data_IF_473461980317
#
_entry.id   IF_473461980317
#
_cell.length_a   1.000
_cell.length_b   1.000
_cell.length_c   1.000
_cell.angle_alpha   90.00
_cell.angle_beta   90.00
_cell.angle_gamma   90.00
#
_symmetry.space_group_name_H-M   'P 1'
#
loop_
_entity.id
_entity.type
_entity.pdbx_description
1 polymer ?
#
# COMPACT_ATOMS: atom_id res chain seq x y z
N UNK A 1 31.62 55.26 62.41
CA UNK A 1 31.50 53.52 63.19
C UNK A 1 30.99 53.09 62.02
N UNK A 2 31.44 52.37 61.17
CA UNK A 2 32.39 51.42 60.76
C UNK A 2 32.09 50.08 61.56
N UNK A 3 31.56 49.12 60.69
CA UNK A 3 31.27 47.90 60.97
C UNK A 3 31.59 46.96 59.67
N UNK A 4 32.46 46.94 58.96
CA UNK A 4 32.57 45.85 57.60
C UNK A 4 31.91 44.60 57.85
N UNK A 5 31.07 44.47 57.06
CA UNK A 5 30.74 43.25 56.23
C UNK A 5 32.07 42.18 56.16
N UNK A 6 32.19 40.79 56.43
CA UNK A 6 33.05 39.81 56.23
C UNK A 6 32.57 38.98 54.81
N UNK A 7 33.79 38.97 53.80
CA UNK A 7 33.55 38.60 52.51
C UNK A 7 33.83 36.79 53.07
N UNK A 8 33.05 36.27 52.25
CA UNK A 8 33.92 34.24 52.21
C UNK A 8 32.60 33.32 52.85
N UNK A 9 32.24 33.32 52.96
CA UNK A 9 31.48 31.87 52.56
C UNK A 9 31.50 31.11 51.58
N UNK A 10 32.38 29.80 51.28
CA UNK A 10 32.79 29.56 50.20
C UNK A 10 31.81 28.40 49.86
N UNK A 11 31.75 28.76 48.92
CA UNK A 11 31.09 27.21 48.14
C UNK A 11 31.92 26.03 47.61
N UNK A 12 31.58 25.21 49.01
CA UNK A 12 32.78 24.15 48.48
C UNK A 12 31.81 23.11 47.73
N UNK A 13 32.52 23.59 46.26
CA UNK A 13 31.97 22.29 45.48
C UNK A 13 32.61 21.42 45.89
N UNK A 14 31.89 20.72 46.53
CA UNK A 14 32.11 19.38 46.38
C UNK A 14 32.21 18.41 45.22
N UNK A 15 34.00 18.37 44.86
CA UNK A 15 34.21 17.17 44.08
C UNK A 15 33.83 15.86 44.45
N UNK A 16 32.69 15.32 43.92
CA UNK A 16 32.64 13.90 43.68
C UNK A 16 33.28 13.80 42.50
N UNK A 17 33.98 12.63 42.81
CA UNK A 17 35.29 12.08 42.18
C UNK A 17 35.19 10.95 41.14
N UNK A 18 33.57 11.21 40.74
CA UNK A 18 32.80 10.82 39.02
C UNK A 18 31.99 11.88 38.47
N UNK A 19 33.66 13.44 38.03
CA UNK A 19 33.49 13.70 37.15
C UNK A 19 32.83 13.10 35.63
N UNK A 20 31.52 12.98 35.44
CA UNK A 20 30.37 12.61 34.24
C UNK A 20 31.80 12.82 33.07
N UNK A 21 32.55 14.30 33.02
CA UNK A 21 33.39 14.32 31.65
C UNK A 21 34.83 13.69 31.20
N UNK A 22 35.08 12.45 31.80
CA UNK A 22 36.40 11.44 31.63
C UNK A 22 35.86 10.17 30.88
N UNK A 23 34.87 9.49 31.23
CA UNK A 23 34.15 8.27 31.20
C UNK A 23 33.97 7.72 29.10
N UNK A 24 35.29 7.58 28.80
CA UNK A 24 34.63 7.45 27.18
C UNK A 24 33.49 5.87 27.50
N UNK A 25 32.30 6.52 27.23
CA UNK A 25 30.88 6.02 27.11
C UNK A 25 30.80 4.55 26.79
N UNK A 26 29.97 3.38 27.67
CA UNK A 26 30.08 1.99 26.80
C UNK A 26 29.33 2.70 25.76
N UNK A 27 30.40 1.92 24.51
CA UNK A 27 30.77 2.09 22.89
C UNK A 27 30.96 3.55 22.73
N UNK A 28 31.68 4.23 23.48
CA UNK A 28 32.01 5.58 22.47
C UNK A 28 31.04 6.76 22.10
N UNK A 29 29.88 6.03 22.65
CA UNK A 29 28.65 7.43 23.04
C UNK A 29 28.58 8.25 24.03
N UNK A 30 27.92 9.63 23.73
CA UNK A 30 27.26 10.54 24.88
C UNK A 30 26.34 9.41 26.10
N UNK A 31 27.00 9.66 27.07
CA UNK A 31 26.15 8.93 28.36
C UNK A 31 24.99 8.90 28.05
N UNK A 32 24.22 10.12 27.65
CA UNK A 32 22.43 9.97 27.13
C UNK A 32 22.09 8.86 25.84
N UNK A 33 22.71 9.41 24.87
CA UNK A 33 22.72 8.69 23.55
C UNK A 33 22.96 7.03 24.19
N UNK A 34 23.78 6.29 24.74
CA UNK A 34 23.64 4.70 25.17
C UNK A 34 23.08 4.75 25.90
N UNK A 35 22.69 5.39 27.02
CA UNK A 35 21.44 4.80 27.53
C UNK A 35 20.02 4.71 26.66
N UNK A 36 20.06 5.35 25.76
CA UNK A 36 18.72 5.42 24.99
C UNK A 36 18.69 4.15 24.05
N UNK A 37 19.96 4.15 23.36
CA UNK A 37 20.07 2.91 22.50
C UNK A 37 20.30 1.90 23.04
N UNK A 38 20.66 1.70 24.35
CA UNK A 38 20.36 0.48 25.09
C UNK A 38 18.64 -0.09 25.92
N UNK A 39 18.15 1.23 25.87
CA UNK A 39 16.87 1.03 26.10
C UNK A 39 16.15 0.36 25.34
N UNK A 40 16.60 1.25 23.84
CA UNK A 40 15.71 0.54 22.74
C UNK A 40 15.77 -0.37 22.44
N UNK A 41 16.98 -0.72 22.84
CA UNK A 41 17.69 -2.29 22.63
C UNK A 41 16.94 -3.69 22.94
N UNK A 42 16.66 -3.03 24.56
CA UNK A 42 16.58 -4.11 25.66
C UNK A 42 14.49 -3.85 24.75
N UNK A 43 14.10 -3.16 24.68
CA UNK A 43 12.46 -3.34 24.23
C UNK A 43 12.64 -4.13 23.25
N UNK A 44 13.56 -3.88 22.27
CA UNK A 44 13.30 -4.79 21.07
C UNK A 44 13.60 -6.47 21.09
N UNK A 45 14.27 -6.70 21.77
CA UNK A 45 14.78 -7.50 22.20
C UNK A 45 13.81 -8.18 23.47
N UNK A 46 12.70 -7.71 24.21
CA UNK A 46 11.91 -8.01 25.14
C UNK A 46 10.47 -8.63 23.70
N UNK A 47 10.90 -7.47 22.65
CA UNK A 47 9.83 -7.76 21.69
C UNK A 47 10.18 -9.28 21.15
N UNK A 48 11.05 -9.33 20.71
CA UNK A 48 11.57 -10.48 19.89
C UNK A 48 11.30 -12.05 20.84
N UNK A 49 11.42 -11.47 22.31
CA UNK A 49 11.55 -12.51 23.42
C UNK A 49 10.29 -13.20 23.37
N UNK A 50 9.07 -12.28 23.27
CA UNK A 50 7.48 -12.43 23.22
C UNK A 50 7.08 -13.08 22.52
N UNK A 51 7.33 -12.97 21.08
CA UNK A 51 7.54 -13.58 19.89
C UNK A 51 7.49 -14.51 19.32
N UNK A 52 9.09 -14.85 20.06
CA UNK A 52 9.67 -16.06 19.89
C UNK A 52 9.11 -17.36 20.54
N UNK A 53 8.78 -16.65 22.37
CA UNK A 53 8.03 -17.47 23.08
C UNK A 53 6.80 -17.89 22.37
N UNK A 54 5.99 -16.99 21.91
CA UNK A 54 4.19 -17.27 21.27
C UNK A 54 4.50 -18.14 20.38
N UNK A 55 5.51 -18.19 19.53
CA UNK A 55 5.86 -19.51 18.49
C UNK A 55 6.09 -20.57 19.18
N UNK A 56 7.28 -20.70 19.94
CA UNK A 56 7.50 -21.99 20.63
C UNK A 56 6.07 -22.70 21.30
N UNK A 57 5.53 -21.69 21.92
CA UNK A 57 4.66 -22.03 22.68
C UNK A 57 3.24 -22.51 22.01
N UNK A 58 3.05 -21.91 20.31
CA UNK A 58 2.11 -22.68 19.28
C UNK A 58 2.61 -23.77 19.10
N UNK A 59 3.89 -23.99 18.82
CA UNK A 59 4.58 -25.40 18.22
C UNK A 59 4.36 -26.32 19.61
N UNK A 60 4.75 -26.02 20.79
CA UNK A 60 4.60 -27.26 21.48
C UNK A 60 3.29 -27.42 22.17
N UNK A 61 2.19 -26.50 22.10
CA UNK A 61 0.96 -27.32 22.05
C UNK A 61 0.59 -28.21 21.40
N UNK A 62 0.71 -27.84 19.86
CA UNK A 62 0.41 -28.51 18.36
C UNK A 62 1.03 -30.26 18.63
N UNK A 63 2.16 -29.91 18.87
CA UNK A 63 3.23 -31.53 19.64
C UNK A 63 2.68 -32.35 20.66
N UNK A 64 1.83 -31.43 21.41
CA UNK A 64 1.11 -32.63 22.66
C UNK A 64 -0.06 -32.93 21.83
N UNK A 65 -0.74 -31.97 21.60
CA UNK A 65 -2.31 -32.51 20.62
C UNK A 65 -2.02 -33.79 19.81
N UNK A 66 -0.46 -33.55 18.53
CA UNK A 66 -0.70 -34.48 17.87
C UNK A 66 -0.09 -36.20 18.61
N UNK A 67 0.24 -36.46 19.72
CA UNK A 67 0.64 -37.56 20.26
C UNK A 67 -0.66 -37.86 20.91
N UNK A 68 -1.84 -37.09 21.57
CA UNK A 68 -2.89 -37.73 22.23
C UNK A 68 -4.05 -37.64 21.26
N UNK A 69 -3.84 -37.14 20.15
CA UNK A 69 -4.66 -37.73 19.16
C UNK A 69 -4.37 -38.71 18.14
N UNK A 70 -2.71 -39.28 18.18
CA UNK A 70 -2.73 -40.39 17.24
C UNK A 70 -3.53 -41.91 18.04
N UNK A 71 -2.90 -41.81 19.54
CA UNK A 71 -3.52 -42.62 20.57
C UNK A 71 -5.35 -42.97 20.39
N UNK A 72 -5.85 -41.91 20.31
CA UNK A 72 -7.24 -41.76 19.85
C UNK A 72 -7.52 -42.37 18.92
N UNK A 73 -6.59 -41.97 17.01
CA UNK A 73 -7.28 -42.60 15.99
C UNK A 73 -7.08 -43.97 15.78
N UNK A 74 -5.88 -44.30 16.34
CA UNK A 74 -5.37 -46.14 16.60
C UNK A 74 -7.22 -46.67 17.12
N UNK A 75 -7.44 -46.31 18.02
CA UNK A 75 -8.75 -46.74 18.89
C UNK A 75 -10.10 -46.85 17.60
N UNK A 76 -10.36 -45.25 17.78
CA UNK A 76 -11.86 -45.06 16.65
C UNK A 76 -11.57 -45.92 15.26
N UNK A 77 -9.95 -46.10 14.54
CA UNK A 77 -9.99 -46.84 13.32
C UNK A 77 -10.28 -48.65 13.48
N UNK A 78 -9.60 -48.97 14.99
CA UNK A 78 -10.32 -50.32 14.39
C UNK A 78 -11.50 -50.48 14.64
N UNK A 79 -12.47 -49.68 14.78
CA UNK A 79 -14.39 -49.63 14.63
C UNK A 79 -14.70 -49.60 13.51
N UNK A 80 -13.58 -48.81 12.38
CA UNK A 80 -14.00 -48.13 10.94
C UNK A 80 -14.07 -48.90 10.10
N UNK A 81 -15.45 -49.19 9.46
CA UNK A 81 -16.07 -50.06 7.99
C UNK A 81 -15.42 -50.11 6.77
N UNK A 82 -14.37 -50.60 6.03
CA UNK A 82 -14.35 -50.39 4.26
C UNK A 82 -14.98 -49.21 3.69
N UNK A 83 -16.17 -48.89 4.12
CA UNK A 83 -17.07 -48.11 3.40
C UNK A 83 -17.09 -46.95 3.78
N UNK A 84 -16.64 -46.86 5.21
CA UNK A 84 -16.50 -44.99 5.90
C UNK A 84 -14.53 -44.82 5.32
N UNK A 85 -14.00 -45.41 5.31
CA UNK A 85 -12.54 -45.69 4.71
C UNK A 85 -12.88 -44.92 3.58
N UNK A 86 -13.48 -45.82 2.37
CA UNK A 86 -14.06 -45.06 0.96
C UNK A 86 -14.35 -43.86 1.01
N UNK A 87 -15.53 -43.15 1.66
CA UNK A 87 -16.27 -41.89 2.44
C UNK A 87 -14.65 -40.85 2.69
N UNK A 88 -14.17 -41.11 3.62
CA UNK A 88 -12.98 -40.23 3.86
C UNK A 88 -11.95 -40.37 3.52
N UNK A 89 -11.74 -41.17 2.15
CA UNK A 89 -10.67 -40.46 1.28
C UNK A 89 -11.25 -39.74 0.06
N UNK A 90 -12.43 -39.76 -0.43
CA UNK A 90 -13.28 -38.73 -0.91
C UNK A 90 -13.44 -37.06 -0.05
N UNK A 91 -13.75 -37.43 0.63
CA UNK A 91 -13.90 -36.15 1.69
C UNK A 91 -12.27 -35.33 1.99
N UNK A 92 -10.77 -36.25 2.03
CA UNK A 92 -9.78 -35.79 1.69
C UNK A 92 -9.02 -35.25 0.45
N UNK A 93 -9.59 -36.06 -0.78
CA UNK A 93 -9.69 -35.95 -1.74
C UNK A 93 -10.32 -34.37 -2.11
N UNK A 94 -11.24 -33.67 -1.27
CA UNK A 94 -11.91 -32.54 -1.60
C UNK A 94 -11.53 -31.45 -0.96
N UNK A 95 -11.04 -32.01 0.01
CA UNK A 95 -10.36 -31.07 1.05
C UNK A 95 -8.89 -30.58 0.75
N UNK A 96 -8.41 -31.34 -0.02
CA UNK A 96 -6.86 -31.15 -0.42
C UNK A 96 -6.82 -30.23 -2.01
N UNK A 97 -8.22 -30.35 -2.71
CA UNK A 97 -8.74 -29.66 -3.77
C UNK A 97 -9.26 -27.91 -2.99
N UNK A 98 -9.98 -28.01 -2.08
CA UNK A 98 -10.21 -26.50 -1.72
C UNK A 98 -9.54 -26.58 -1.40
N UNK A 99 -7.74 -27.12 -0.06
CA UNK A 99 -6.60 -26.28 0.27
C UNK A 99 -5.95 -25.81 -1.08
N UNK A 100 -6.18 -26.34 -2.08
CA UNK A 100 -5.09 -25.78 -3.18
C UNK A 100 -5.68 -24.61 -4.14
N UNK A 101 -7.46 -24.98 -3.87
CA UNK A 101 -7.61 -23.94 -4.08
C UNK A 101 -7.83 -21.92 -3.43
N UNK A 102 -7.74 -22.42 -1.83
CA UNK A 102 -7.68 -21.36 -1.40
C UNK A 102 -6.41 -20.75 -1.16
N UNK A 103 -5.05 -21.42 -1.21
CA UNK A 103 -3.96 -21.45 -1.52
C UNK A 103 -3.56 -20.40 -3.06
N UNK A 104 -4.22 -20.82 -3.79
CA UNK A 104 -4.03 -20.48 -5.09
C UNK A 104 -4.88 -18.93 -4.89
N UNK A 105 -5.81 -18.42 -3.96
CA UNK A 105 -6.61 -17.19 -4.15
C UNK A 105 -5.73 -16.42 -3.00
N UNK A 106 -4.86 -17.03 -2.30
CA UNK A 106 -4.32 -15.86 -1.49
C UNK A 106 -2.97 -15.75 -2.46
N UNK A 107 -2.48 -16.27 -3.14
CA UNK A 107 -1.46 -15.80 -3.95
C UNK A 107 -1.96 -14.79 -4.85
N UNK A 108 -3.81 -14.84 -5.60
CA UNK A 108 -3.87 -13.91 -6.26
C UNK A 108 -3.90 -12.54 -5.56
N UNK A 109 -4.31 -12.33 -4.25
CA UNK A 109 -4.49 -11.54 -3.52
C UNK A 109 -3.59 -10.82 -3.28
N UNK A 110 -2.00 -11.44 -3.09
CA UNK A 110 -0.65 -10.91 -2.96
C UNK A 110 -0.37 -9.87 -3.96
N UNK A 111 -0.86 -10.65 -4.92
CA UNK A 111 -0.53 -9.77 -7.12
C UNK A 111 -1.49 -8.66 -6.83
N UNK A 112 -2.35 -8.65 -6.11
CA UNK A 112 -3.31 -7.47 -5.93
C UNK A 112 -3.11 -6.35 -4.83
N UNK A 113 -2.05 -6.95 -3.81
CA UNK A 113 -1.62 -5.70 -3.50
C UNK A 113 -0.70 -5.41 -3.99
N UNK A 114 0.28 -5.78 -4.80
CA UNK A 114 0.96 -5.48 -5.04
C UNK A 114 0.74 -4.22 -6.13
N UNK A 115 -0.03 -4.10 -6.90
CA UNK A 115 -1.02 -3.60 -8.24
C UNK A 115 -1.71 -2.54 -7.58
N UNK A 116 -2.10 -2.64 -6.03
CA UNK A 116 -2.81 -1.61 -5.57
C UNK A 116 -1.93 -0.69 -4.68
N UNK A 117 -0.65 -0.93 -4.32
CA UNK A 117 0.32 -0.28 -3.61
C UNK A 117 0.53 0.91 -5.13
N UNK A 118 1.39 -0.18 -6.62
CA UNK A 118 1.74 0.52 -7.54
C UNK A 118 0.69 1.97 -7.84
N UNK A 119 -0.91 1.53 -8.01
CA UNK A 119 -2.03 2.56 -8.13
C UNK A 119 -1.71 3.64 -7.11
N UNK A 120 -1.89 2.97 -6.22
CA UNK A 120 -1.38 4.28 -4.64
C UNK A 120 -0.66 5.58 -4.87
N UNK A 121 0.72 5.03 -5.85
CA UNK A 121 2.13 5.50 -5.79
C UNK A 121 1.70 6.50 -6.88
N UNK A 122 1.70 5.37 -7.84
CA UNK A 122 0.74 6.37 -9.45
C UNK A 122 -0.24 7.48 -8.80
N UNK A 123 -1.07 7.40 -8.08
CA UNK A 123 -2.12 8.41 -7.54
C UNK A 123 -1.25 9.29 -6.89
N UNK A 124 -0.51 8.94 -5.98
CA UNK A 124 0.10 10.48 -5.29
C UNK A 124 0.91 11.09 -5.86
N UNK A 125 2.23 10.62 -6.75
CA UNK A 125 2.67 11.47 -7.87
C UNK A 125 1.70 12.09 -8.76
N UNK A 126 0.22 11.81 -9.22
CA UNK A 126 -0.31 12.45 -10.29
C UNK A 126 -0.92 13.89 -9.11
N UNK A 127 -1.15 13.40 -8.05
CA UNK A 127 -1.41 14.61 -7.14
C UNK A 127 -0.30 15.57 -6.59
N UNK A 128 0.83 15.42 -6.73
CA UNK A 128 1.80 15.85 -6.34
C UNK A 128 2.11 16.54 -7.72
N UNK A 129 2.22 16.46 -9.16
CA UNK A 129 2.44 16.84 -10.27
C UNK A 129 0.69 18.35 -10.24
N UNK A 130 -0.28 17.77 -10.05
CA UNK A 130 -1.42 18.80 -10.17
C UNK A 130 -1.60 19.83 -9.14
N UNK A 131 -0.79 19.48 -7.54
CA UNK A 131 -0.43 20.43 -6.78
C UNK A 131 0.64 21.30 -7.47
N UNK A 132 2.01 21.16 -7.92
CA UNK A 132 2.88 21.72 -8.79
C UNK A 132 2.28 22.63 -9.25
N UNK A 133 1.39 21.90 -10.13
CA UNK A 133 0.51 23.16 -11.40
C UNK A 133 -0.45 24.17 -11.41
N UNK A 134 -0.96 23.79 -9.98
CA UNK A 134 -1.64 25.11 -9.26
C UNK A 134 -1.42 26.01 -8.70
N UNK A 135 0.08 25.57 -7.85
CA UNK A 135 1.07 26.93 -7.38
C UNK A 135 1.61 27.33 -8.19
N UNK A 136 1.90 27.06 -9.63
CA UNK A 136 2.53 28.05 -10.54
C UNK A 136 1.34 28.80 -10.91
N UNK A 137 -0.20 28.22 -11.30
CA UNK A 137 -1.40 28.76 -11.82
C UNK A 137 -1.29 29.98 -10.59
N UNK A 138 -1.14 30.00 -9.27
CA UNK A 138 -2.00 30.82 -8.37
C UNK A 138 -0.75 31.98 -8.29
N UNK A 139 0.35 31.49 -8.44
CA UNK A 139 1.40 32.52 -8.42
C UNK A 139 1.45 33.58 -9.84
N UNK A 140 1.18 32.98 -10.86
CA UNK A 140 0.82 33.50 -12.12
C UNK A 140 -0.09 34.16 -12.05
N UNK A 141 -1.49 34.10 -11.41
CA UNK A 141 -2.43 34.80 -11.34
C UNK A 141 -2.23 35.96 -10.23
N UNK A 142 -1.46 35.41 -9.09
CA UNK A 142 -1.13 36.87 -8.19
C UNK A 142 0.08 37.95 -9.03
N UNK A 143 0.76 37.49 -9.84
CA UNK A 143 1.69 38.22 -10.26
C UNK A 143 0.63 39.24 -11.54
N UNK A 144 -0.02 38.53 -12.31
CA UNK A 144 -1.24 39.47 -13.23
C UNK A 144 -1.70 40.34 -12.00
N UNK A 145 -2.32 40.50 -11.04
CA UNK A 145 -2.96 41.40 -10.03
C UNK A 145 -2.14 42.42 -9.84
N UNK A 146 -0.88 41.75 -9.40
CA UNK A 146 -0.13 42.75 -8.43
C UNK A 146 0.49 43.76 -9.71
N UNK A 147 0.58 43.13 -10.83
CA UNK A 147 1.35 44.20 -11.89
C UNK A 147 -0.44 45.28 -12.60
N UNK A 148 -1.77 44.46 -12.73
CA UNK A 148 -2.29 45.58 -12.89
C UNK A 148 -2.90 46.65 -12.46
N UNK A 149 -2.60 46.01 -10.65
CA UNK A 149 -2.52 46.86 -9.46
C UNK A 149 -1.85 48.20 -9.58
N UNK A 150 -0.24 47.75 -10.09
CA UNK A 150 0.63 48.95 -10.40
C UNK A 150 0.28 49.60 -11.20
N UNK A 151 -0.12 49.28 -12.40
CA UNK A 151 -0.19 50.15 -13.66
C UNK A 151 -1.76 50.69 -13.57
N UNK A 152 -2.62 50.10 -12.71
CA UNK A 152 -3.79 51.17 -12.79
C UNK A 152 -3.29 52.23 -11.84
N UNK A 153 -2.86 52.41 -10.32
CA UNK A 153 -2.73 53.01 -9.75
C UNK A 153 -1.17 54.36 -10.25
N UNK A 154 -0.46 53.70 -11.46
CA UNK A 154 0.21 54.81 -12.52
C UNK A 154 -0.49 55.37 -13.40
N UNK A 155 -1.75 54.73 -13.51
CA UNK A 155 -2.50 55.44 -14.84
C UNK A 155 -3.23 56.37 -13.69
N UNK A 156 -3.91 56.21 -13.05
CA UNK A 156 -4.33 57.23 -11.75
C UNK A 156 -3.87 58.12 -11.56
N UNK A 157 -2.72 58.27 -11.43
CA UNK A 157 -1.63 59.20 -10.55
C UNK A 157 -1.19 60.04 -11.77
N UNK A 158 -0.84 59.46 -13.35
CA UNK A 158 -0.67 60.19 -14.99
C UNK A 158 -2.42 60.59 -14.98
N UNK A 159 -3.37 60.63 -15.25
CA UNK A 159 -4.69 61.19 -15.31
C UNK A 159 -5.17 62.08 -14.18
N UNK A 160 -4.65 62.63 -13.08
CA UNK A 160 -4.61 63.33 -12.41
C UNK A 160 -3.94 64.27 -12.34
N UNK A 161 -2.92 63.86 -13.08
CA UNK A 161 -2.26 65.46 -13.69
C UNK A 161 -2.39 65.95 -15.20
N UNK A 162 -3.19 65.10 -15.99
CA UNK A 162 -3.71 65.57 -17.23
C UNK A 162 -4.96 65.83 -17.43
N UNK A 163 -5.73 66.05 -16.23
CA UNK A 163 -7.31 66.31 -16.16
C UNK A 163 -7.57 67.85 -16.21
N UNK A 164 -6.39 68.70 -15.73
CA UNK A 164 -6.33 69.95 -15.90
C UNK A 164 -5.96 70.55 -17.02
N UNK A 165 -4.88 69.43 -17.88
CA UNK A 165 -4.66 69.97 -19.38
C UNK A 165 -6.10 68.99 -20.05
N UNK A 166 -6.59 68.35 -19.84
CA UNK A 166 -8.06 68.21 -20.07
C UNK A 166 -9.07 68.63 -20.74
N UNK A 167 -8.88 69.28 -19.51
CA UNK A 167 -10.13 70.07 -18.95
C UNK A 167 -10.06 72.13 -20.51
N UNK A 168 -8.51 72.20 -19.79
CA UNK A 168 -8.32 73.56 -20.60
C UNK A 168 -8.07 73.17 -22.38
N UNK A 169 -8.02 72.22 -22.87
CA UNK A 169 -7.78 71.53 -24.10
C UNK A 169 -9.88 71.47 -24.24
N UNK A 170 -10.35 70.64 -23.65
CA UNK A 170 -11.73 70.95 -24.30
C UNK A 170 -12.67 72.14 -24.34
N UNK A 171 -12.10 72.99 -23.44
CA UNK A 171 -12.53 74.29 -22.94
C UNK A 171 -12.11 75.15 -23.89
N UNK A 172 -11.05 74.95 -24.83
CA UNK A 172 -10.30 75.84 -25.92
C UNK A 172 -11.02 74.87 -27.09
N UNK A 173 -11.22 73.62 -27.28
CA UNK A 173 -11.94 73.36 -28.37
C UNK A 173 -13.32 73.59 -28.45
N UNK A 174 -14.10 73.74 -27.47
CA UNK A 174 -15.64 74.21 -27.13
C UNK A 174 -15.26 75.89 -27.62
N UNK A 175 -14.46 76.44 -27.17
CA UNK A 175 -14.72 77.96 -28.04
C UNK A 175 -14.09 78.51 -29.32
N UNK A 176 -13.11 77.10 -29.79
CA UNK A 176 -12.92 77.20 -31.04
C UNK A 176 -14.48 76.91 -32.23
N UNK A 177 -15.06 76.37 -31.46
CA UNK A 177 -15.74 75.25 -32.30
C UNK A 177 -17.04 76.48 -32.63
N UNK A 178 -17.43 77.41 -31.10
CA UNK A 178 -17.97 78.13 -31.11
C UNK A 178 -18.11 79.54 -32.43
N UNK A 179 -16.69 79.65 -32.71
CA UNK A 179 -15.93 80.71 -33.30
C UNK A 179 -16.13 80.25 -35.05
N UNK A 180 -16.48 79.12 -35.22
CA UNK A 180 -16.42 78.13 -36.65
C UNK A 180 -15.19 77.76 -36.95
N UNK A 181 -14.30 77.62 -36.22
CA UNK A 181 -12.84 77.22 -36.51
C UNK A 181 -12.66 75.67 -36.95
N UNK A 182 -13.61 74.84 -36.12
CA UNK A 182 -13.67 73.91 -36.33
C UNK A 182 -15.22 72.98 -36.45
N UNK A 183 -14.98 71.78 -37.00
CA UNK A 183 -16.49 71.39 -37.52
C UNK A 183 -16.81 70.65 -36.71
N UNK A 184 -17.76 70.15 -36.57
CA UNK A 184 -18.58 69.00 -35.48
C UNK A 184 -17.65 68.19 -35.17
N UNK A 185 -17.70 67.53 -36.44
CA UNK A 185 -16.87 66.40 -36.58
C UNK A 185 -15.26 66.29 -35.81
N UNK A 186 -14.40 67.18 -35.74
CA UNK A 186 -13.59 68.01 -35.53
C UNK A 186 -13.36 67.74 -33.89
N UNK A 187 -14.54 68.33 -33.39
CA UNK A 187 -15.06 68.45 -31.63
C UNK A 187 -15.10 67.22 -31.42
N UNK A 188 -15.99 66.59 -32.20
CA UNK A 188 -16.25 65.18 -31.59
C UNK A 188 -15.30 64.25 -31.47
N UNK A 189 -13.90 64.33 -32.10
CA UNK A 189 -12.80 63.74 -32.66
C UNK A 189 -11.42 63.68 -31.19
N UNK A 190 -12.06 65.23 -30.99
CA UNK A 190 -11.53 65.78 -29.72
C UNK A 190 -11.95 65.00 -28.25
N UNK A 191 -13.28 65.26 -28.46
CA UNK A 191 -13.69 64.12 -27.00
C UNK A 191 -13.34 62.89 -26.94
N UNK A 192 -13.60 61.78 -28.50
CA UNK A 192 -13.05 61.01 -28.21
C UNK A 192 -11.92 60.36 -27.76
N UNK A 193 -10.63 61.12 -28.23
CA UNK A 193 -9.46 61.51 -27.60
C UNK A 193 -9.36 61.24 -26.53
N UNK A 194 -10.05 62.55 -25.37
CA UNK A 194 -10.08 62.93 -24.26
C UNK A 194 -10.88 61.66 -23.50
N UNK A 195 -11.70 60.67 -24.13
CA UNK A 195 -12.40 60.09 -22.83
C UNK A 195 -11.32 58.46 -23.44
N UNK A 196 -10.22 58.32 -23.79
CA UNK A 196 -9.76 56.94 -24.33
C UNK A 196 -9.39 56.24 -22.73
N UNK A 197 -10.38 55.10 -22.54
CA UNK A 197 -9.89 53.94 -22.04
C UNK A 197 -8.37 53.64 -22.39
N UNK A 198 -7.63 53.33 -21.55
CA UNK A 198 -5.97 53.27 -21.73
C UNK A 198 -6.50 51.33 -22.10
N UNK A 199 -5.92 51.17 -23.87
CA UNK A 199 -6.12 49.77 -23.60
C UNK A 199 -5.04 48.67 -23.50
N UNK A 200 -4.06 49.14 -22.64
CA UNK A 200 -3.20 48.52 -21.52
C UNK A 200 -4.15 47.79 -20.55
N UNK A 201 -4.88 48.70 -19.65
CA UNK A 201 -5.64 48.95 -18.86
C UNK A 201 -6.50 46.90 -19.04
N UNK A 202 -7.38 47.30 -20.29
CA UNK A 202 -7.89 46.17 -20.76
C UNK A 202 -7.33 45.28 -20.97
N UNK A 203 -6.54 45.00 -21.78
CA UNK A 203 -5.27 44.30 -21.90
C UNK A 203 -5.17 43.25 -20.67
N UNK A 204 -4.52 44.16 -19.32
CA UNK A 204 -4.45 43.89 -18.16
C UNK A 204 -5.21 43.10 -17.59
N UNK A 205 -6.57 43.29 -17.41
CA UNK A 205 -8.06 43.01 -17.00
C UNK A 205 -8.43 41.83 -17.36
N UNK A 206 -8.00 41.58 -18.92
CA UNK A 206 -8.06 40.28 -19.73
C UNK A 206 -7.11 39.54 -19.10
N UNK A 207 -5.90 39.54 -18.87
CA UNK A 207 -4.87 38.46 -18.42
C UNK A 207 -4.88 38.30 -17.09
N UNK A 208 -5.52 39.36 -16.35
CA UNK A 208 -6.07 38.86 -14.89
C UNK A 208 -7.15 37.90 -14.92
N UNK A 209 -8.18 37.31 -15.61
CA UNK A 209 -9.28 36.75 -16.01
C UNK A 209 -8.43 35.59 -16.76
N UNK A 210 -7.82 35.53 -17.73
CA UNK A 210 -7.18 34.08 -18.37
C UNK A 210 -6.61 33.52 -16.85
N UNK A 211 -5.61 34.09 -16.22
CA UNK A 211 -4.81 33.72 -14.88
C UNK A 211 -5.86 33.23 -14.40
N UNK A 212 -6.99 33.77 -13.94
CA UNK A 212 -8.18 33.25 -13.14
C UNK A 212 -8.79 31.86 -13.06
N UNK A 213 -9.18 31.92 -14.83
CA UNK A 213 -9.75 30.46 -14.80
C UNK A 213 -8.64 29.59 -15.08
N UNK A 214 -7.58 29.59 -15.62
CA UNK A 214 -6.27 28.79 -15.49
C UNK A 214 -6.04 28.08 -13.67
N UNK A 215 -5.84 29.40 -12.63
CA UNK A 215 -5.72 28.50 -11.49
C UNK A 215 -6.94 27.96 -10.94
N UNK A 216 -8.20 28.23 -11.65
CA UNK A 216 -9.56 27.76 -10.76
C UNK A 216 -9.43 26.21 -11.69
N UNK A 217 -8.92 26.06 -12.71
CA UNK A 217 -8.75 24.75 -13.56
C UNK A 217 -7.93 23.95 -13.15
N UNK A 218 -6.63 24.24 -12.71
CA UNK A 218 -5.58 23.62 -11.98
C UNK A 218 -5.94 23.19 -10.35
N UNK A 219 -6.80 24.05 -9.70
CA UNK A 219 -7.29 23.47 -8.46
C UNK A 219 -8.37 22.29 -9.03
N UNK A 220 -9.16 22.42 -9.70
CA UNK A 220 -10.11 20.90 -10.13
C UNK A 220 -9.29 20.26 -10.27
N UNK A 221 -8.80 19.99 -10.76
CA UNK A 221 -7.42 19.17 -11.52
C UNK A 221 -6.67 18.54 -9.88
N UNK A 222 -6.04 19.02 -9.23
CA UNK A 222 -5.84 19.26 -7.87
C UNK A 222 -6.42 18.19 -7.04
N UNK A 223 -7.79 18.95 -6.76
CA UNK A 223 -9.19 18.51 -5.92
C UNK A 223 -9.21 17.50 -6.51
N UNK A 224 -9.55 16.82 -7.77
CA UNK A 224 -10.11 15.57 -8.26
C UNK A 224 -8.29 14.64 -8.18
N UNK A 225 -7.31 14.81 -8.10
CA UNK A 225 -6.20 14.04 -7.88
C UNK A 225 -6.01 13.85 -6.30
N UNK A 226 -6.34 14.71 -5.70
CA UNK A 226 -6.19 14.63 -4.29
C UNK A 226 -7.32 13.25 -3.52
N UNK A 227 -8.35 13.42 -3.99
CA UNK A 227 -9.59 12.44 -4.43
C UNK A 227 -9.28 10.93 -4.58
N UNK A 228 -8.62 11.39 -6.05
CA UNK A 228 -8.23 9.76 -6.45
C UNK A 228 -6.94 9.07 -5.85
N UNK A 229 -6.31 9.69 -4.94
CA UNK A 229 -5.20 9.40 -4.10
C UNK A 229 -5.40 9.08 -2.44
N UNK A 230 -6.81 9.49 -2.29
CA UNK A 230 -7.29 8.76 -0.94
C UNK A 230 -8.27 7.69 -1.78
N UNK A 231 -8.80 7.59 -2.20
CA UNK A 231 -9.00 6.08 -3.03
C UNK A 231 -8.33 5.04 -3.18
N UNK A 232 -7.09 5.53 -3.45
CA UNK A 232 -6.23 3.77 -3.97
C UNK A 232 -5.42 3.82 -2.53
N UNK A 233 -4.96 4.51 -1.79
CA UNK A 233 -4.67 4.39 -0.23
C UNK A 233 -5.63 3.93 0.27
N UNK A 234 -6.94 3.98 0.31
CA UNK A 234 -8.04 2.64 0.74
C UNK A 234 -8.00 1.36 0.49
N UNK A 235 -7.92 1.73 -1.37
CA UNK A 235 -7.89 0.42 -1.76
C UNK A 235 -6.91 -0.41 -1.71
N UNK A 236 -5.44 0.46 -1.60
CA UNK A 236 -4.11 -0.51 -1.01
C UNK A 236 -4.40 -1.27 0.27
N UNK A 237 -5.09 -0.72 1.23
CA UNK A 237 -5.48 -1.04 2.53
C UNK A 237 -6.41 -2.27 2.64
N UNK A 238 -7.35 -2.07 1.83
CA UNK A 238 -8.68 -3.37 1.70
C UNK A 238 -7.82 -4.59 0.77
N UNK A 239 -7.03 -4.53 -0.31
CA UNK A 239 -6.23 -5.16 -0.45
C UNK A 239 -5.05 -6.14 0.40
N UNK A 240 -4.49 -5.40 0.80
CA UNK A 240 -3.39 -6.02 2.23
C UNK A 240 -4.25 -6.58 3.32
N UNK A 241 -5.39 -6.09 4.08
CA UNK A 241 -6.61 -7.25 4.86
C UNK A 241 -6.78 -7.94 4.26
N UNK A 242 -7.37 -7.77 2.72
CA UNK A 242 -7.97 -9.46 2.34
C UNK A 242 -7.35 -10.28 1.84
N UNK A 243 -5.72 -10.14 1.40
CA UNK A 243 -4.97 -10.55 1.23
C UNK A 243 -4.30 -11.36 2.99
N UNK A 244 -4.08 -10.74 3.62
CA UNK A 244 -3.83 -11.67 4.87
C UNK A 244 -4.86 -12.38 4.98
N UNK A 245 -6.32 -12.10 5.22
CA UNK A 245 -7.43 -12.71 5.73
C UNK A 245 -7.52 -14.06 4.91
N UNK A 246 -6.72 -14.24 3.69
CA UNK A 246 -7.56 -15.30 2.52
C UNK A 246 -5.91 -16.04 3.35
N UNK A 247 -4.62 -15.62 3.30
CA UNK A 247 -3.24 -16.23 3.56
C UNK A 247 -3.94 -17.10 4.92
N UNK A 248 -4.91 -16.45 5.66
CA UNK A 248 -5.04 -17.12 7.30
C UNK A 248 -5.93 -18.65 6.94
N UNK A 249 -7.27 -18.26 6.19
CA UNK A 249 -7.83 -18.98 5.89
C UNK A 249 -7.61 -20.16 4.80
N UNK A 250 -6.34 -19.95 3.85
CA UNK A 250 -5.66 -20.98 3.27
C UNK A 250 -4.57 -21.66 4.29
N UNK A 251 -4.02 -21.38 5.48
CA UNK A 251 -3.54 -21.64 6.58
C UNK A 251 -4.41 -22.59 7.27
N UNK A 252 -5.77 -22.08 7.71
CA UNK A 252 -6.30 -22.92 8.23
C UNK A 252 -6.66 -24.42 7.16
N UNK A 253 -7.15 -24.37 6.27
CA UNK A 253 -7.88 -24.86 5.38
C UNK A 253 -6.60 -25.82 4.99
N UNK A 254 -5.57 -25.40 4.94
CA UNK A 254 -4.22 -26.42 4.66
C UNK A 254 -3.77 -27.30 6.30
N UNK A 255 -4.44 -26.72 6.90
CA UNK A 255 -4.07 -27.66 8.56
C UNK A 255 -5.40 -28.89 8.85
N UNK A 256 -6.31 -28.66 8.72
CA UNK A 256 -7.59 -29.13 8.13
C UNK A 256 -7.49 -30.42 7.05
N UNK A 257 -6.67 -30.25 5.97
CA UNK A 257 -6.57 -31.10 4.71
C UNK A 257 -5.19 -31.78 5.46
N UNK A 258 -4.46 -31.65 6.29
CA UNK A 258 -2.99 -31.94 6.89
C UNK A 258 -3.40 -33.02 8.09
N UNK A 259 -3.91 -32.62 8.79
CA UNK A 259 -4.96 -33.58 9.42
C UNK A 259 -5.43 -34.93 8.99
N UNK A 260 -6.88 -35.12 8.24
CA UNK A 260 -7.61 -35.48 7.48
C UNK A 260 -6.47 -36.53 7.04
N UNK A 261 -5.44 -35.59 6.30
CA UNK A 261 -4.20 -36.83 5.62
C UNK A 261 -3.45 -38.00 6.52
N UNK A 262 -3.10 -36.99 7.88
CA UNK A 262 -2.06 -37.49 8.95
C UNK A 262 -3.20 -38.75 9.76
N UNK A 263 -4.60 -39.10 9.53
CA UNK A 263 -5.58 -39.66 9.90
C UNK A 263 -5.84 -41.10 9.05
N UNK A 264 -6.04 -40.88 7.33
CA UNK A 264 -5.75 -41.54 6.83
C UNK A 264 -4.17 -42.53 6.54
N UNK A 265 -3.90 -41.80 6.67
CA UNK A 265 -2.06 -42.39 6.76
C UNK A 265 -2.11 -43.60 7.93
N UNK A 266 -2.41 -43.39 9.29
CA UNK A 266 -2.47 -43.89 10.03
C UNK A 266 -3.29 -44.91 9.80
N UNK A 267 -4.48 -44.75 9.21
CA UNK A 267 -5.85 -46.37 9.19
C UNK A 267 -5.36 -46.91 8.09
N UNK A 268 -4.05 -46.64 7.18
CA UNK A 268 -3.46 -47.70 6.41
C UNK A 268 -2.61 -48.27 6.76
N UNK A 269 -1.58 -47.90 7.82
CA UNK A 269 -0.38 -48.21 8.89
C UNK A 269 -0.86 -49.31 9.70
N UNK A 270 -2.24 -49.00 10.45
CA UNK A 270 -3.14 -50.03 11.23
C UNK A 270 -3.46 -51.23 10.29
N UNK A 271 -3.97 -50.60 9.48
CA UNK A 271 -4.48 -51.89 8.15
C UNK A 271 -3.49 -53.11 7.58
N UNK A 272 -2.54 -52.41 7.99
CA UNK A 272 -1.11 -53.15 7.40
C UNK A 272 -1.03 -54.33 8.28
N UNK A 273 -0.75 -53.45 9.43
CA UNK A 273 -0.23 -54.23 10.95
C UNK A 273 -1.72 -55.83 10.72
N UNK A 274 -2.45 -55.32 11.24
CA UNK A 274 -3.63 -56.25 11.57
C UNK A 274 -3.88 -57.21 10.47
N UNK A 275 -3.08 -57.31 9.30
CA UNK A 275 -3.30 -58.00 8.11
C UNK A 275 -2.27 -58.71 8.04
N UNK A 276 -0.89 -58.10 8.38
CA UNK A 276 0.58 -59.22 8.61
C UNK A 276 -0.06 -60.04 9.94
N UNK A 277 -0.50 -59.53 10.60
CA UNK A 277 -0.91 -60.26 12.16
C UNK A 277 -1.78 -61.24 11.84
N UNK A 278 -2.91 -61.50 10.74
CA UNK A 278 -3.38 -62.49 10.48
C UNK A 278 -2.91 -63.48 9.62
N UNK A 279 -2.22 -62.71 8.63
CA UNK A 279 -1.44 -63.23 7.75
C UNK A 279 -0.54 -64.75 8.77
N UNK A 280 0.05 -63.98 9.35
CA UNK A 280 0.96 -64.95 10.23
C UNK A 280 0.03 -66.12 11.47
N UNK A 281 -0.48 -65.76 11.53
CA UNK A 281 -1.27 -67.20 12.65
C UNK A 281 -2.18 -67.58 11.59
N UNK A 282 -2.62 -67.22 10.07
CA UNK A 282 -3.03 -68.54 8.88
C UNK A 282 -1.57 -68.64 8.00
N UNK A 283 -0.96 -69.27 8.78
CA UNK A 283 0.28 -70.10 8.01
C UNK A 283 -0.56 -71.52 7.64
N UNK A 284 -0.85 -71.54 6.50
CA UNK A 284 -1.65 -73.18 6.30
C UNK A 284 -0.07 -74.15 6.48
N UNK A 285 -0.15 -74.79 6.93
CA UNK A 285 0.81 -76.34 7.37
C UNK A 285 0.68 -76.86 6.41
N UNK A 286 1.03 -76.33 4.91
CA UNK A 286 1.23 -77.44 3.58
C UNK A 286 2.13 -78.56 3.89
N UNK A 287 1.28 -79.48 3.73
CA UNK A 287 2.05 -81.13 3.51
C UNK A 287 2.57 -80.83 1.88
N UNK A 288 3.63 -81.22 1.93
CA UNK A 288 4.66 -82.16 0.77
C UNK A 288 3.89 -82.80 0.39
N UNK A 289 3.87 -82.06 -1.04
CA UNK A 289 3.33 -83.17 -2.12
C UNK A 289 4.17 -82.97 -3.20
N UNK A 290 4.68 -84.08 -3.50
CA UNK A 290 5.78 -84.56 -4.62
C UNK A 290 4.91 -84.77 -5.65
N UNK A 291 5.22 -83.96 -7.11
CA UNK A 291 5.21 -84.72 -8.25
C UNK A 291 5.23 -83.64 -9.24
N UNK A 292 5.96 -83.30 -10.11
CA UNK A 292 6.86 -83.49 -11.29
C UNK A 292 6.25 -83.20 -12.37
N UNK A 293 7.08 -82.50 -13.48
CA UNK A 293 7.55 -81.81 -14.46
C UNK A 293 6.66 -82.17 -16.08
N UNK A 294 5.81 -81.47 -16.84
CA UNK A 294 5.80 -81.45 -17.94
C UNK A 294 4.85 -80.31 -18.62
N UNK A 295 5.38 -79.32 -18.96
CA UNK A 295 6.28 -79.06 -20.48
C UNK A 295 5.11 -78.83 -21.47
N UNK A 296 5.13 -77.35 -22.25
CA UNK A 296 4.33 -77.31 -23.77
C UNK A 296 3.81 -75.66 -23.23
N UNK A 297 4.31 -74.97 -23.91
CA UNK A 297 5.24 -74.24 -25.39
C UNK A 297 3.78 -74.04 -26.22
N UNK A 298 3.72 -72.46 -26.28
CA UNK A 298 3.04 -72.47 -27.85
C UNK A 298 2.63 -70.51 -27.39
N UNK A 299 3.56 -70.22 -27.47
CA UNK A 299 3.69 -69.29 -29.18
C UNK A 299 2.46 -68.92 -29.82
N UNK A 300 2.23 -67.37 -29.57
CA UNK A 300 2.38 -66.21 -30.46
C UNK A 300 1.57 -66.66 -31.52
N UNK A 301 0.60 -65.38 -33.11
CA UNK A 301 1.43 -64.33 -32.56
C UNK A 301 0.17 -62.92 -33.08
N UNK A 302 0.64 -61.65 -33.48
CA UNK A 302 0.21 -61.10 -33.92
C UNK A 302 -1.23 -60.27 -33.94
N UNK A 303 -1.22 -58.60 -33.62
CA UNK A 303 -1.49 -57.53 -34.23
C UNK A 303 -2.56 -57.89 -35.74
N UNK A 304 -3.01 -56.44 -35.93
CA UNK A 304 -2.99 -54.65 -35.26
C UNK A 304 -4.25 -54.17 -35.79
N UNK A 305 -3.99 -52.55 -35.57
CA UNK A 305 -4.52 -51.82 -36.41
C UNK A 305 -5.94 -50.60 -35.86
N UNK A 306 -5.41 -49.49 -35.86
CA UNK A 306 -6.55 -48.47 -36.02
C UNK A 306 -7.17 -47.96 -35.61
N UNK A 307 -7.28 -46.59 -35.14
CA UNK A 307 -7.43 -45.27 -35.58
C UNK A 307 -7.56 -44.13 -35.24
N UNK A 308 -6.12 -43.25 -35.29
CA UNK A 308 -6.74 -41.86 -36.18
C UNK A 308 -8.34 -41.37 -35.97
N UNK A 309 -8.28 -40.24 -35.34
CA UNK A 309 -8.54 -38.66 -35.72
C UNK A 309 -8.17 -37.73 -34.53
N UNK A 310 -7.84 -36.91 -35.22
CA UNK A 310 -7.44 -35.44 -34.53
C UNK A 310 -8.87 -34.39 -35.04
N UNK A 311 -8.56 -33.55 -34.29
CA UNK A 311 -8.87 -32.36 -35.54
C UNK A 311 -10.13 -31.31 -34.69
N UNK A 312 -9.80 -30.01 -34.16
CA UNK A 312 -10.63 -28.96 -34.33
C UNK A 312 -11.63 -28.24 -33.52
N UNK A 313 -12.17 -27.37 -32.93
CA UNK A 313 -11.76 -26.44 -32.95
C UNK A 313 -12.76 -25.18 -32.18
N UNK A 314 -12.06 -24.03 -32.71
CA UNK A 314 -13.04 -22.72 -31.84
C UNK A 314 -12.33 -21.74 -30.35
N UNK A 315 -12.28 -20.92 -30.08
CA UNK A 315 -12.30 -19.74 -30.97
C UNK A 315 -11.48 -19.02 -29.85
#
# INVERSE_FOLDING_TARGET
>A
MALSAPATLGSSSVDLPWTLDGGRGILGLDPVKGAVVLWVGLMLFILLFILLAGVLSRWNLHRLDRADRRAQAEEAEASLSPAERARLRTEAGELIRQAAATAAAAKRAQITVVEAQARRDAAQQAREVAWAAFDVAQKAYQDALSAASTHAASVEAAADVDEDGKRELSRAALDAFKRGDITVDALEQVFKGVSGADPLVELQAREVELRRSAESRARRLYEAAAAAERNAVKAADVAVVAAQALAEEAAEVAEEAAELRDTLDAAREAGITAASLTARTRAPRVPRQRSKPANARSESPAAPARTENPALTEA
#
